data_IF_879389808337
#
_entry.id   IF_879389808337
#
_cell.length_a   1.000
_cell.length_b   1.000
_cell.length_c   1.000
_cell.angle_alpha   90.00
_cell.angle_beta   90.00
_cell.angle_gamma   90.00
#
_symmetry.space_group_name_H-M   'P 1'
#
loop_
_entity.id
_entity.type
_entity.pdbx_description
1 polymer ?
#
# COMPACT_ATOMS: atom_id res chain seq x y z
N UNK A 1 7.25 18.81 -5.08
CA UNK A 1 7.10 19.13 -7.27
C UNK A 1 6.40 20.57 -7.29
N UNK A 2 7.18 21.21 -8.62
CA UNK A 2 6.79 22.45 -8.61
C UNK A 2 5.12 22.67 -9.28
N UNK A 3 3.97 23.18 -9.00
CA UNK A 3 2.66 23.63 -9.34
C UNK A 3 2.86 23.51 -11.15
N UNK A 4 3.36 23.97 -11.84
CA UNK A 4 3.16 23.75 -13.41
C UNK A 4 3.41 21.74 -13.61
N UNK A 5 4.61 21.95 -13.13
CA UNK A 5 4.79 19.92 -12.97
C UNK A 5 3.62 19.30 -12.65
N UNK A 6 2.83 19.33 -11.02
CA UNK A 6 2.35 18.92 -10.64
C UNK A 6 1.18 19.01 -11.52
N UNK A 7 0.26 20.15 -12.34
CA UNK A 7 -1.12 20.49 -12.77
C UNK A 7 -0.59 19.23 -14.55
N UNK A 8 0.67 19.36 -15.30
CA UNK A 8 0.54 18.69 -16.05
C UNK A 8 0.76 17.24 -15.80
N UNK A 9 1.40 17.01 -15.20
CA UNK A 9 1.37 15.34 -14.52
C UNK A 9 -0.17 14.96 -14.47
N UNK A 10 -1.02 15.63 -13.67
CA UNK A 10 -2.98 15.07 -13.58
C UNK A 10 -3.46 15.37 -14.70
N UNK A 11 -3.13 16.32 -15.89
CA UNK A 11 -3.89 16.68 -16.85
C UNK A 11 -3.05 15.78 -17.68
N UNK A 12 -2.16 14.86 -18.23
CA UNK A 12 -1.83 13.79 -18.55
C UNK A 12 -2.07 12.76 -18.00
N UNK A 13 -2.43 12.42 -16.75
CA UNK A 13 -3.14 10.87 -16.22
C UNK A 13 -4.97 10.74 -16.16
N UNK A 14 -5.10 12.39 -16.28
CA UNK A 14 -6.73 12.53 -15.90
C UNK A 14 -6.98 12.65 -17.16
N UNK A 15 -6.51 13.53 -18.30
CA UNK A 15 -6.96 14.46 -19.96
C UNK A 15 -7.74 13.38 -20.74
N UNK A 16 -7.29 12.09 -20.64
CA UNK A 16 -8.30 11.19 -21.61
C UNK A 16 -9.42 10.99 -20.55
N UNK A 17 -9.69 10.91 -19.36
CA UNK A 17 -11.08 10.57 -18.67
C UNK A 17 -12.17 11.20 -19.32
N UNK A 18 -13.41 10.49 -19.48
CA UNK A 18 -14.38 11.12 -19.75
C UNK A 18 -15.48 11.01 -18.95
N UNK A 19 -16.26 12.12 -18.34
CA UNK A 19 -17.69 12.51 -17.54
C UNK A 19 -19.14 12.26 -18.36
N UNK A 20 -19.68 11.54 -18.08
CA UNK A 20 -20.85 11.73 -18.89
C UNK A 20 -22.04 12.27 -18.17
N UNK A 21 -21.90 12.72 -17.01
CA UNK A 21 -22.92 13.30 -16.26
C UNK A 21 -22.26 13.56 -15.06
N UNK A 22 -22.95 14.79 -14.32
CA UNK A 22 -22.80 15.27 -13.26
C UNK A 22 -21.99 14.58 -12.00
N UNK A 23 -22.45 14.17 -11.66
CA UNK A 23 -22.13 13.04 -10.74
C UNK A 23 -20.93 12.63 -11.03
N UNK A 24 -20.35 11.90 -12.16
CA UNK A 24 -19.27 11.48 -12.90
C UNK A 24 -18.01 12.53 -13.00
N UNK A 25 -18.65 13.79 -13.14
CA UNK A 25 -17.53 15.18 -13.13
C UNK A 25 -17.10 15.56 -11.61
N UNK A 26 -18.28 15.21 -10.68
CA UNK A 26 -17.85 15.57 -9.09
C UNK A 26 -17.08 14.44 -8.76
N UNK A 27 -16.99 12.95 -9.10
CA UNK A 27 -15.95 12.20 -8.90
C UNK A 27 -14.68 12.54 -9.46
N UNK A 28 -14.85 12.80 -10.58
CA UNK A 28 -13.27 13.25 -11.21
C UNK A 28 -12.76 14.78 -10.53
N UNK A 29 -13.28 15.55 -9.84
CA UNK A 29 -13.14 16.30 -9.35
C UNK A 29 -12.46 15.92 -7.90
N UNK A 30 -13.22 14.81 -7.24
CA UNK A 30 -12.48 14.69 -6.16
C UNK A 30 -11.14 13.52 -6.23
N UNK A 31 -11.24 12.97 -7.41
CA UNK A 31 -10.07 12.43 -8.31
C UNK A 31 -8.94 13.39 -7.97
N UNK A 32 -9.40 14.55 -8.85
CA UNK A 32 -8.13 15.47 -8.82
C UNK A 32 -7.42 15.97 -7.43
N UNK A 33 -8.19 16.39 -6.54
CA UNK A 33 -7.88 16.69 -5.32
C UNK A 33 -6.99 15.54 -4.50
N UNK A 34 -7.30 14.36 -4.78
CA UNK A 34 -6.23 13.24 -4.02
C UNK A 34 -5.33 12.87 -4.63
N UNK A 35 -5.26 13.08 -5.82
CA UNK A 35 -4.30 12.85 -6.82
C UNK A 35 -3.23 14.03 -6.56
N UNK A 36 -3.32 15.18 -6.44
CA UNK A 36 -2.81 16.42 -6.39
C UNK A 36 -2.07 16.17 -4.90
N UNK A 37 -2.91 15.76 -4.08
CA UNK A 37 -2.21 15.57 -2.39
C UNK A 37 -1.39 14.57 -2.39
N UNK A 38 -1.38 13.53 -3.25
CA UNK A 38 -0.80 11.61 -3.09
C UNK A 38 0.81 12.27 -4.32
N UNK A 39 0.82 12.40 -5.60
CA UNK A 39 1.39 12.80 -6.12
C UNK A 39 2.43 14.10 -6.05
N UNK A 40 2.28 14.80 -5.19
CA UNK A 40 3.42 15.77 -4.21
C UNK A 40 4.98 14.92 -3.87
N UNK A 41 4.74 13.03 -3.54
CA UNK A 41 5.30 12.60 -2.97
C UNK A 41 5.56 11.35 -3.55
N UNK A 42 5.15 11.13 -4.54
CA UNK A 42 5.00 9.91 -5.58
C UNK A 42 5.77 10.35 -7.06
N UNK A 43 6.59 9.13 -7.08
CA UNK A 43 7.06 8.98 -8.29
C UNK A 43 6.36 8.63 -9.33
N UNK A 44 6.17 9.52 -10.65
CA UNK A 44 5.46 9.56 -11.69
C UNK A 44 5.41 8.17 -12.63
N UNK A 45 6.74 7.16 -12.24
CA UNK A 45 6.97 6.60 -13.39
C UNK A 45 6.30 5.24 -12.67
N UNK A 46 5.73 5.19 -11.14
CA UNK A 46 5.21 4.61 -10.04
C UNK A 46 3.87 4.35 -10.12
N UNK A 47 2.72 5.22 -10.84
CA UNK A 47 1.42 5.20 -10.91
C UNK A 47 0.66 4.11 -12.00
N UNK A 48 1.73 4.16 -12.88
CA UNK A 48 0.91 2.53 -13.92
C UNK A 48 2.48 2.02 -14.33
N UNK A 49 2.07 0.30 -14.37
CA UNK A 49 3.27 -0.87 -14.94
C UNK A 49 2.70 -1.36 -15.77
N UNK A 50 1.95 -0.16 -17.07
CA UNK A 50 2.08 -0.50 -18.47
C UNK A 50 1.56 0.51 -19.00
N UNK A 51 1.74 0.58 -20.31
CA UNK A 51 1.62 1.64 -21.27
C UNK A 51 1.96 1.59 -22.73
N UNK A 52 0.47 1.77 -23.07
CA UNK A 52 0.70 1.83 -24.75
C UNK A 52 0.81 2.78 -25.88
N UNK A 53 1.38 2.45 -26.42
CA UNK A 53 1.99 3.51 -27.69
C UNK A 53 0.70 4.24 -28.00
N UNK A 54 -0.26 3.75 -28.50
CA UNK A 54 -1.63 5.10 -28.46
C UNK A 54 -1.66 5.80 -27.33
N UNK A 55 -1.28 5.87 -26.30
CA UNK A 55 -1.45 6.92 -25.24
C UNK A 55 -0.99 7.79 -25.27
N UNK A 56 0.28 7.74 -25.60
CA UNK A 56 1.01 8.85 -26.31
C UNK A 56 0.99 9.29 -27.58
N UNK A 57 -0.27 9.47 -28.13
CA UNK A 57 -1.03 9.70 -29.61
C UNK A 57 -1.46 11.47 -29.36
N UNK A 58 -1.29 11.92 -29.94
CA UNK A 58 -1.75 13.83 -29.87
C UNK A 58 -2.95 13.66 -29.52
N UNK A 59 -3.81 12.98 -29.96
CA UNK A 59 -5.39 12.78 -29.54
C UNK A 59 -5.52 12.57 -27.53
N UNK A 60 -4.70 12.49 -27.37
CA UNK A 60 -5.01 12.30 -25.53
C UNK A 60 -4.17 13.41 -24.67
N UNK A 61 -3.79 14.12 -25.36
CA UNK A 61 -2.74 15.35 -24.58
C UNK A 61 -3.69 16.10 -24.05
N UNK A 62 -3.34 17.18 -23.36
CA UNK A 62 -3.72 17.97 -22.59
C UNK A 62 -4.57 19.43 -23.45
N UNK A 63 -4.38 19.25 -24.61
CA UNK A 63 -5.19 20.31 -25.75
C UNK A 63 -6.32 19.81 -25.86
N UNK A 64 -6.97 18.99 -25.72
CA UNK A 64 -8.48 18.39 -25.26
C UNK A 64 -8.98 18.39 -24.29
N UNK A 65 -8.15 18.47 -23.22
CA UNK A 65 -9.18 18.93 -21.69
C UNK A 65 -9.84 20.12 -21.97
N UNK A 66 -10.85 20.33 -21.52
CA UNK A 66 -12.11 21.20 -21.57
C UNK A 66 -11.65 22.80 -21.07
N UNK A 67 -11.15 23.68 -21.62
CA UNK A 67 -10.53 24.56 -20.87
C UNK A 67 -10.59 25.18 -19.10
N UNK A 68 -11.88 25.02 -19.15
CA UNK A 68 -12.48 25.18 -17.37
C UNK A 68 -11.93 24.10 -16.34
N UNK A 69 -11.35 22.77 -17.40
CA UNK A 69 -11.52 21.63 -16.61
C UNK A 69 -9.69 21.78 -16.47
N UNK A 70 -8.84 22.53 -17.25
CA UNK A 70 -7.46 22.91 -16.90
C UNK A 70 -7.66 24.05 -15.83
N UNK A 71 -8.26 25.13 -15.98
CA UNK A 71 -7.82 26.30 -15.06
C UNK A 71 -8.70 25.52 -13.63
N UNK A 72 -9.94 24.69 -13.14
CA UNK A 72 -10.04 24.41 -12.60
C UNK A 72 -9.13 23.38 -11.72
N UNK A 73 -7.72 22.36 -12.54
CA UNK A 73 -7.07 21.39 -11.88
C UNK A 73 -6.00 22.68 -11.32
N UNK A 74 -5.82 23.67 -12.07
CA UNK A 74 -4.40 24.34 -11.44
C UNK A 74 -4.87 25.56 -10.51
N UNK A 75 -6.21 25.90 -10.35
CA UNK A 75 -6.73 26.30 -8.84
C UNK A 75 -6.71 24.96 -7.68
N UNK A 76 -6.74 24.01 -8.14
CA UNK A 76 -6.57 22.98 -6.80
C UNK A 76 -5.28 22.87 -6.42
N UNK A 77 -4.51 22.42 -7.35
CA UNK A 77 -3.35 21.77 -7.11
C UNK A 77 -2.18 23.41 -6.32
N UNK A 78 -2.56 24.76 -7.08
CA UNK A 78 -2.74 25.89 -5.85
C UNK A 78 -2.65 25.82 -4.50
N UNK A 79 -3.79 25.29 -4.58
CA UNK A 79 -4.61 25.37 -3.10
C UNK A 79 -4.05 24.24 -1.85
N UNK A 80 -4.07 23.15 -2.94
CA UNK A 80 -2.90 21.87 -2.02
C UNK A 80 -1.52 22.22 -1.77
N UNK A 81 -1.12 22.91 -3.04
CA UNK A 81 0.88 23.41 -2.14
C UNK A 81 0.42 24.15 -1.09
N UNK A 82 -0.25 25.27 -0.91
CA UNK A 82 -0.56 26.09 0.15
C UNK A 82 -0.68 25.37 1.18
N UNK A 83 -1.96 24.69 1.19
CA UNK A 83 -2.25 23.55 2.26
C UNK A 83 -1.35 22.91 3.39
N UNK A 84 -0.02 22.67 2.54
CA UNK A 84 1.35 21.94 3.38
C UNK A 84 0.55 20.50 3.74
N UNK A 85 -0.93 19.77 3.87
CA UNK A 85 -0.88 18.83 4.16
C UNK A 85 -0.10 17.52 3.41
N UNK A 86 0.81 16.84 4.20
CA UNK A 86 1.03 15.72 4.18
C UNK A 86 -0.34 14.35 3.89
N UNK A 87 0.15 13.07 2.63
CA UNK A 87 -1.28 12.49 2.59
C UNK A 87 -0.03 11.32 2.31
N UNK A 88 -0.21 10.52 3.10
CA UNK A 88 0.58 8.62 3.64
C UNK A 88 -0.02 8.20 2.62
N UNK A 89 -0.73 8.51 0.92
CA UNK A 89 -0.84 7.06 0.36
C UNK A 89 -0.15 7.66 -0.94
N UNK A 90 -0.31 6.39 -1.83
CA UNK A 90 0.07 6.33 -2.76
C UNK A 90 -0.98 5.43 -3.47
N UNK A 91 -0.62 5.91 -5.16
CA UNK A 91 -1.86 5.78 -5.99
C UNK A 91 -1.15 4.97 -7.03
N UNK A 92 -1.82 3.94 -7.46
CA UNK A 92 -1.98 3.14 -8.70
C UNK A 92 -3.36 3.08 -9.89
N UNK A 93 -3.04 3.13 -11.13
CA UNK A 93 -3.98 3.35 -12.23
C UNK A 93 -3.77 1.90 -12.49
N UNK A 94 -5.15 1.53 -12.24
CA UNK A 94 -5.54 0.43 -12.61
C UNK A 94 -6.52 0.13 -13.71
N UNK A 95 -5.75 -0.76 -14.86
CA UNK A 95 -7.10 -1.04 -16.21
C UNK A 95 -7.53 -2.84 -16.21
N UNK A 96 -7.55 -2.89 -15.18
CA UNK A 96 -8.59 -4.27 -14.96
C UNK A 96 -9.44 -4.55 -13.76
N UNK A 97 -10.01 -5.31 -14.22
CA UNK A 97 -11.25 -5.10 -13.29
C UNK A 97 -10.78 -5.82 -12.20
N UNK A 98 -9.98 -7.48 -12.55
CA UNK A 98 -8.95 -8.31 -11.80
C UNK A 98 -8.36 -7.44 -10.68
N UNK A 99 -7.86 -8.17 -9.82
CA UNK A 99 -6.94 -7.57 -8.55
C UNK A 99 -5.50 -8.92 -8.72
N UNK A 100 -4.26 -8.91 -9.68
CA UNK A 100 -3.68 -10.09 -9.48
C UNK A 100 -2.30 -9.42 -10.25
N UNK A 101 -1.60 -10.50 -9.62
CA UNK A 101 0.06 -9.89 -9.69
C UNK A 101 0.64 -10.57 -11.39
N UNK A 102 -0.24 -11.39 -12.10
CA UNK A 102 0.16 -11.89 -12.94
C UNK A 102 -0.50 -10.89 -14.04
N UNK A 103 -1.28 -10.25 -13.98
CA UNK A 103 -2.15 -9.35 -14.94
C UNK A 103 -1.33 -8.03 -14.93
N UNK A 104 -0.42 -7.86 -16.05
CA UNK A 104 -0.41 -6.07 -16.10
C UNK A 104 -1.28 -5.59 -16.17
N UNK A 105 -1.17 -4.11 -15.17
CA UNK A 105 -1.82 -3.11 -15.42
C UNK A 105 -3.08 -3.06 -14.15
N UNK A 106 -2.73 -4.17 -13.51
CA UNK A 106 -3.42 -4.59 -12.36
C UNK A 106 -2.99 -4.47 -11.02
N UNK A 107 -1.94 -5.16 -10.36
CA UNK A 107 -1.19 -4.86 -9.54
C UNK A 107 0.06 -4.31 -8.96
N UNK A 108 0.63 -3.12 -8.79
CA UNK A 108 2.19 -2.80 -9.01
C UNK A 108 2.78 -3.48 -8.04
N UNK A 109 3.88 -3.72 -8.23
CA UNK A 109 5.33 -4.63 -7.45
C UNK A 109 5.35 -4.25 -5.94
N UNK A 110 5.12 -2.66 -6.17
CA UNK A 110 5.06 -2.30 -4.42
C UNK A 110 3.85 -2.28 -3.68
N UNK A 111 2.57 -2.67 -4.18
CA UNK A 111 1.77 -2.97 -3.70
C UNK A 111 1.32 -4.29 -3.40
N UNK A 112 1.55 -5.32 -3.83
CA UNK A 112 1.40 -6.54 -3.76
C UNK A 112 1.39 -6.94 -1.87
N UNK A 113 -0.29 -7.56 -1.94
CA UNK A 113 -0.79 -7.82 -0.82
C UNK A 113 -1.19 -6.59 0.33
N UNK A 114 -0.89 -5.78 -0.23
CA UNK A 114 -1.43 -4.52 0.53
C UNK A 114 -2.53 -4.40 0.07
N UNK A 115 -3.55 -3.96 1.59
CA UNK A 115 -5.23 -3.19 1.15
C UNK A 115 -5.55 -1.92 0.67
N UNK A 116 -6.10 -2.12 -0.69
CA UNK A 116 -6.90 -1.22 -1.13
C UNK A 116 -7.28 0.17 -0.14
N UNK A 117 -6.63 1.14 0.33
CA UNK A 117 -7.93 1.77 1.14
C UNK A 117 -8.65 2.85 0.65
N UNK A 118 -9.04 3.35 -0.60
CA UNK A 118 -9.95 3.36 -1.46
C UNK A 118 -9.89 3.51 -2.87
N UNK A 119 -10.84 3.40 -3.57
CA UNK A 119 -10.54 3.04 -4.98
C UNK A 119 -11.49 4.06 -5.83
N UNK A 120 -11.32 4.87 -6.53
CA UNK A 120 -12.40 5.96 -7.62
C UNK A 120 -12.35 5.02 -8.67
N UNK A 121 -13.50 5.50 -9.47
CA UNK A 121 -14.02 4.72 -10.62
C UNK A 121 -14.59 3.62 -10.60
N UNK A 122 -14.90 2.65 -11.49
CA UNK A 122 -14.35 3.19 -13.25
C UNK A 122 -14.54 4.49 -13.77
N UNK A 123 -13.49 5.30 -14.28
CA UNK A 123 -14.12 5.67 -15.41
C UNK A 123 -13.87 5.62 -17.02
N UNK A 124 -14.01 5.67 -18.00
CA UNK A 124 -13.75 5.56 -19.38
C UNK A 124 -13.09 6.27 -19.97
N UNK A 125 -12.02 5.70 -20.29
CA UNK A 125 -11.12 6.97 -21.27
C UNK A 125 -11.75 7.09 -22.22
N UNK A 126 -11.37 8.33 -23.69
CA UNK A 126 -11.76 7.84 -24.53
C UNK A 126 -11.26 6.83 -25.43
N UNK A 127 -10.28 6.23 -25.01
CA UNK A 127 -9.96 5.08 -25.52
C UNK A 127 -10.81 3.77 -25.75
N UNK A 128 -12.14 4.31 -24.60
CA UNK A 128 -13.23 2.69 -24.35
C UNK A 128 -12.60 2.07 -23.10
N UNK A 129 -11.31 2.10 -22.44
CA UNK A 129 -10.89 1.37 -21.59
C UNK A 129 -11.88 2.03 -20.16
N UNK A 130 -11.82 0.87 -19.17
CA UNK A 130 -11.43 1.69 -17.79
C UNK A 130 -10.88 1.84 -16.90
N UNK A 131 -10.52 2.78 -16.14
CA UNK A 131 -9.24 2.66 -15.51
C UNK A 131 -9.60 3.19 -14.06
N UNK A 132 -9.63 2.47 -12.81
CA UNK A 132 -9.78 2.55 -11.17
C UNK A 132 -8.24 3.26 -11.09
N UNK A 133 -8.47 4.23 -9.86
CA UNK A 133 -7.71 4.75 -9.04
C UNK A 133 -7.71 4.24 -7.72
N UNK A 134 -6.46 3.69 -7.48
CA UNK A 134 -6.85 2.73 -6.41
C UNK A 134 -5.05 3.54 -5.35
N UNK A 135 -5.83 3.69 -4.20
CA UNK A 135 -5.31 4.61 -3.19
C UNK A 135 -4.96 3.55 -2.14
N UNK A 136 -4.06 3.65 -1.49
CA UNK A 136 -2.74 2.68 -1.09
C UNK A 136 -2.07 3.71 0.27
N UNK A 137 -2.39 2.93 1.45
CA UNK A 137 -1.76 3.45 2.54
C UNK A 137 -0.53 2.92 3.06
N UNK A 138 0.83 3.88 3.10
CA UNK A 138 1.97 3.46 3.39
C UNK A 138 1.88 3.93 5.28
N UNK A 139 2.27 2.40 5.64
CA UNK A 139 2.61 3.05 6.82
C UNK A 139 3.75 2.92 7.22
N UNK A 140 4.50 3.55 8.82
CA UNK A 140 6.04 3.33 8.80
C UNK A 140 5.96 1.89 9.69
N UNK A 141 6.70 1.01 9.44
CA UNK A 141 7.05 -0.07 10.04
C UNK A 141 8.44 0.12 10.61
N UNK A 142 8.53 -0.57 11.84
CA UNK A 142 9.80 -1.26 12.57
C UNK A 142 10.50 -2.09 11.87
N UNK A 143 11.67 -2.26 11.14
CA UNK A 143 12.25 -3.00 10.62
C UNK A 143 13.54 -3.57 11.19
N UNK A 144 13.16 -4.96 11.85
CA UNK A 144 14.32 -5.57 12.59
C UNK A 144 15.07 -6.82 11.47
N UNK A 145 16.86 -6.73 11.63
CA UNK A 145 17.19 -7.06 11.05
C UNK A 145 18.22 -8.16 11.75
N UNK A 146 18.94 -9.08 10.75
CA UNK A 146 20.19 -9.82 11.07
C UNK A 146 21.70 -9.58 10.85
N UNK A 147 22.51 -9.41 11.43
CA UNK A 147 23.41 -9.23 10.78
C UNK A 147 24.25 -9.64 9.60
N UNK A 148 24.83 -9.28 8.68
CA UNK A 148 24.85 -9.37 7.10
C UNK A 148 23.45 -9.42 6.31
N UNK A 149 22.40 -9.37 6.75
CA UNK A 149 21.12 -9.47 6.17
C UNK A 149 21.14 -8.26 5.64
N UNK A 150 20.69 -8.44 4.00
CA UNK A 150 20.68 -6.49 3.31
C UNK A 150 18.90 -6.12 3.75
N UNK A 151 18.11 -7.55 3.44
CA UNK A 151 16.69 -6.99 3.81
C UNK A 151 16.20 -7.76 5.13
N UNK A 152 15.23 -6.82 6.18
CA UNK A 152 14.62 -6.92 7.37
C UNK A 152 14.02 -8.61 7.49
N UNK A 153 14.30 -8.97 8.80
CA UNK A 153 13.75 -10.34 9.04
C UNK A 153 12.07 -10.13 9.16
N UNK A 154 12.00 -8.83 9.71
CA UNK A 154 10.23 -8.84 10.42
C UNK A 154 10.11 -7.44 10.14
N UNK A 155 9.16 -7.09 9.95
CA UNK A 155 8.69 -5.13 9.64
C UNK A 155 7.25 -5.27 9.92
N UNK A 156 6.97 -4.38 11.42
CA UNK A 156 5.87 -4.44 12.49
C UNK A 156 5.96 -3.26 13.15
N UNK A 157 4.28 -3.12 13.87
CA UNK A 157 4.12 -2.05 14.19
C UNK A 157 4.12 -2.46 15.68
N UNK A 158 4.73 -1.53 16.66
CA UNK A 158 4.83 -1.56 18.20
C UNK A 158 3.96 -0.22 18.91
N UNK A 159 3.69 -0.81 20.09
CA UNK A 159 3.63 0.07 21.39
C UNK A 159 4.98 0.23 22.08
N UNK A 160 5.36 1.89 22.35
CA UNK A 160 6.63 2.13 23.50
C UNK A 160 6.01 3.02 24.39
N UNK A 161 6.60 2.38 25.51
CA UNK A 161 6.51 2.75 26.71
C UNK A 161 6.89 4.30 27.27
N UNK A 162 8.36 4.57 26.57
CA UNK A 162 8.62 5.81 26.60
C UNK A 162 8.64 6.95 25.31
N UNK A 163 7.39 7.49 26.20
CA UNK A 163 6.84 8.54 25.08
C UNK A 163 7.68 9.60 25.08
N UNK A 164 8.59 10.04 25.66
CA UNK A 164 9.39 11.02 25.65
C UNK A 164 9.53 11.65 24.49
N UNK A 165 8.84 12.79 24.25
CA UNK A 165 9.11 13.76 22.90
C UNK A 165 9.48 13.24 21.49
N UNK A 166 9.13 13.07 20.62
CA UNK A 166 10.02 12.80 19.28
C UNK A 166 10.93 11.89 18.76
N UNK A 167 11.27 10.58 19.05
CA UNK A 167 11.39 9.80 18.66
C UNK A 167 11.64 9.21 17.21
N UNK A 168 12.29 9.36 16.60
CA UNK A 168 12.24 9.04 15.05
C UNK A 168 12.61 7.17 15.19
N UNK A 169 13.23 7.11 15.94
CA UNK A 169 13.70 5.76 16.39
C UNK A 169 13.22 4.89 17.31
N UNK A 170 13.37 3.40 17.20
CA UNK A 170 12.30 2.64 17.94
C UNK A 170 12.89 2.82 18.99
N UNK A 171 12.01 1.97 20.58
CA UNK A 171 12.49 1.93 21.67
C UNK A 171 13.57 0.37 21.67
N UNK A 172 14.36 0.53 22.29
CA UNK A 172 15.63 -0.72 22.39
C UNK A 172 15.19 -1.12 23.48
N UNK A 173 14.29 -2.39 23.23
CA UNK A 173 13.75 -3.12 24.00
C UNK A 173 13.81 -4.73 23.57
N UNK A 174 13.64 -6.00 24.59
CA UNK A 174 13.55 -7.24 23.98
C UNK A 174 12.06 -7.75 23.74
N UNK A 175 11.30 -6.75 24.42
CA UNK A 175 9.86 -6.78 24.52
C UNK A 175 9.46 -6.07 23.55
N UNK A 176 8.70 -6.00 22.09
CA UNK A 176 7.59 -5.15 21.39
C UNK A 176 6.24 -5.99 21.63
N UNK A 177 5.23 -4.71 22.36
CA UNK A 177 3.71 -5.28 22.23
C UNK A 177 3.02 -4.74 20.94
N UNK A 178 2.92 -5.27 20.21
CA UNK A 178 2.03 -5.01 18.57
C UNK A 178 0.91 -4.77 19.06
N UNK A 179 0.71 -3.61 17.67
CA UNK A 179 -0.60 -2.74 17.52
C UNK A 179 -1.63 -3.66 16.52
N UNK A 180 -2.67 -3.69 16.20
CA UNK A 180 -3.78 -4.29 15.22
C UNK A 180 -2.81 -3.62 13.87
N UNK A 181 -2.84 -4.40 13.30
CA UNK A 181 -2.71 -3.88 11.89
C UNK A 181 -1.85 -5.17 10.94
N UNK A 182 -0.05 -4.69 10.39
CA UNK A 182 0.30 -5.86 10.00
C UNK A 182 1.56 -6.12 10.16
N UNK A 183 1.76 -7.35 10.14
CA UNK A 183 3.03 -7.63 10.37
C UNK A 183 3.95 -8.79 8.99
N UNK A 184 4.78 -8.41 8.36
CA UNK A 184 5.67 -9.01 7.37
C UNK A 184 6.46 -9.80 7.93
N UNK A 185 6.55 -10.97 7.40
CA UNK A 185 7.48 -11.87 7.73
C UNK A 185 8.40 -11.88 6.40
N UNK A 186 9.96 -12.15 6.23
CA UNK A 186 10.36 -12.35 4.63
C UNK A 186 10.19 -13.76 4.51
N UNK A 187 9.83 -13.90 3.28
CA UNK A 187 9.58 -15.09 3.18
C UNK A 187 10.12 -16.20 2.93
N UNK A 188 11.75 -15.95 3.04
CA UNK A 188 12.77 -17.07 3.24
C UNK A 188 12.98 -18.02 4.82
N UNK A 189 12.30 -16.53 5.71
CA UNK A 189 12.16 -17.76 6.82
C UNK A 189 11.29 -18.55 6.76
N UNK A 190 10.32 -18.36 6.40
CA UNK A 190 8.78 -18.95 5.86
C UNK A 190 9.43 -20.75 5.32
N UNK A 191 10.04 -20.18 4.47
CA UNK A 191 10.18 -21.53 3.30
C UNK A 191 11.82 -21.28 2.96
N UNK A 192 12.73 -21.82 2.81
CA UNK A 192 14.15 -21.80 1.87
C UNK A 192 14.58 -21.70 0.99
N UNK A 193 13.47 -22.07 -0.08
CA UNK A 193 13.15 -22.20 -1.52
C UNK A 193 12.33 -20.88 -1.81
N UNK A 194 12.19 -20.13 -0.74
CA UNK A 194 11.23 -18.45 -1.36
C UNK A 194 12.74 -17.35 -1.47
N UNK A 195 11.79 -16.50 -2.66
CA UNK A 195 12.97 -15.46 -3.09
C UNK A 195 12.97 -14.46 -1.70
N UNK A 196 14.33 -14.20 -1.65
CA UNK A 196 14.98 -13.36 -0.85
C UNK A 196 14.20 -12.05 -0.49
N UNK A 197 14.18 -11.45 -1.34
CA UNK A 197 13.21 -10.13 -1.62
C UNK A 197 12.29 -10.30 -1.65
N UNK A 198 11.19 -10.98 -0.88
CA UNK A 198 9.04 -11.41 -0.95
C UNK A 198 9.30 -11.07 0.58
N UNK A 199 7.89 -10.58 1.15
CA UNK A 199 7.19 -10.97 1.98
C UNK A 199 6.18 -11.36 2.13
N UNK A 200 5.69 -12.16 3.30
CA UNK A 200 4.45 -12.48 3.87
C UNK A 200 3.74 -11.65 4.66
N UNK A 201 2.61 -10.71 4.17
CA UNK A 201 2.10 -9.94 5.23
C UNK A 201 1.12 -10.70 6.06
N UNK A 202 0.50 -10.85 7.05
CA UNK A 202 -0.21 -11.23 8.10
C UNK A 202 -1.07 -9.91 9.03
N UNK A 203 -2.37 -10.22 9.08
CA UNK A 203 -3.15 -9.29 9.67
C UNK A 203 -3.41 -9.39 11.05
N UNK A 204 -3.33 -8.68 12.18
CA UNK A 204 -2.98 -9.14 13.37
C UNK A 204 -4.02 -8.17 14.38
N UNK A 205 -4.63 -8.06 15.10
CA UNK A 205 -5.30 -7.10 15.98
C UNK A 205 -4.37 -6.99 17.24
N UNK A 206 -2.95 -7.44 17.65
CA UNK A 206 -2.10 -7.50 18.31
C UNK A 206 -1.27 -8.64 18.04
N UNK A 207 -0.15 -8.56 19.60
CA UNK A 207 0.84 -9.78 19.51
C UNK A 207 1.85 -9.39 20.46
N UNK A 208 3.06 -9.95 20.64
CA UNK A 208 4.16 -9.54 21.29
C UNK A 208 5.50 -10.57 20.16
N UNK A 209 6.88 -9.41 20.19
CA UNK A 209 7.58 -10.05 19.48
C UNK A 209 8.88 -10.09 20.97
N UNK A 210 9.30 -10.98 21.23
CA UNK A 210 10.60 -11.48 22.22
C UNK A 210 11.67 -11.65 21.33
N UNK A 211 12.92 -11.24 21.61
CA UNK A 211 14.70 -11.48 22.01
C UNK A 211 14.93 -11.85 22.87
N UNK A 212 15.79 -12.91 23.22
CA UNK A 212 16.46 -13.24 23.81
C UNK A 212 17.80 -12.02 24.41
N UNK A 213 18.23 -11.40 23.24
CA UNK A 213 19.03 -10.15 24.05
C UNK A 213 18.56 -8.80 23.33
N UNK A 214 19.24 -7.66 24.14
CA UNK A 214 18.86 -6.20 23.65
C UNK A 214 19.48 -5.96 22.03
N UNK A 215 18.61 -5.51 21.28
CA UNK A 215 19.18 -5.19 19.78
C UNK A 215 19.52 -4.19 19.93
N UNK A 216 20.55 -4.07 18.46
CA UNK A 216 21.37 -2.43 18.75
C UNK A 216 20.39 -1.81 17.58
N UNK A 217 20.64 -0.70 17.59
CA UNK A 217 20.36 0.30 16.82
C UNK A 217 21.23 1.00 15.93
N UNK A 218 21.93 0.69 14.86
CA UNK A 218 23.11 1.13 13.68
C UNK A 218 22.25 1.52 11.96
N UNK A 219 22.74 2.75 12.36
CA UNK A 219 21.97 3.53 10.60
C UNK A 219 20.41 3.67 10.82
N UNK A 220 19.75 3.95 11.80
CA UNK A 220 18.45 3.91 12.03
C UNK A 220 18.02 2.46 11.97
N UNK A 221 18.58 1.54 11.68
CA UNK A 221 17.94 0.06 11.67
C UNK A 221 18.43 -0.71 13.22
N UNK A 222 17.22 -1.41 13.52
CA UNK A 222 17.30 -2.08 14.58
C UNK A 222 17.95 -3.66 14.59
N UNK A 223 18.98 -4.49 14.75
CA UNK A 223 19.63 -5.41 14.63
C UNK A 223 19.53 -6.28 15.69
N UNK A 224 19.26 -7.71 15.43
CA UNK A 224 19.53 -8.08 16.38
C UNK A 224 20.73 -8.93 16.15
N UNK A 225 21.34 -9.81 17.44
CA UNK A 225 22.27 -10.73 17.25
C UNK A 225 22.06 -12.04 16.00
N UNK A 226 22.67 -12.65 15.74
CA UNK A 226 22.52 -13.87 14.36
C UNK A 226 22.24 -15.30 15.04
N UNK A 227 22.46 -14.80 16.60
CA UNK A 227 22.04 -16.51 17.27
C UNK A 227 21.00 -16.18 18.13
N UNK A 228 20.38 -14.59 18.32
CA UNK A 228 19.57 -14.51 18.89
C UNK A 228 17.88 -15.10 18.53
N UNK A 229 17.29 -15.84 19.33
CA UNK A 229 16.04 -16.63 19.21
C UNK A 229 14.93 -15.10 19.08
N UNK A 230 14.40 -15.07 18.02
CA UNK A 230 13.21 -13.98 18.27
C UNK A 230 11.93 -15.00 18.18
N UNK A 231 11.30 -15.12 19.08
CA UNK A 231 9.62 -15.56 19.43
C UNK A 231 8.66 -14.54 18.73
N UNK A 232 8.24 -15.04 18.12
CA UNK A 232 6.35 -14.11 17.86
C UNK A 232 5.71 -14.72 17.95
N UNK A 233 4.91 -14.24 18.56
CA UNK A 233 3.43 -14.42 19.16
C UNK A 233 2.04 -13.33 18.22
N UNK A 234 1.52 -13.71 17.81
CA UNK A 234 0.79 -12.85 17.10
C UNK A 234 -1.54 -13.52 17.21
N UNK A 235 -1.97 -12.38 17.86
CA UNK A 235 -3.49 -12.53 17.71
C UNK A 235 -4.06 -12.22 15.77
N UNK A 236 -4.29 -13.14 15.97
CA UNK A 236 -4.45 -13.02 14.21
C UNK A 236 -6.51 -11.90 13.83
N UNK A 237 -6.25 -11.60 12.88
CA UNK A 237 -7.40 -10.60 12.82
C UNK A 237 -8.74 -12.02 11.79
N UNK A 238 -9.73 -11.84 12.33
CA UNK A 238 -10.41 -13.02 11.68
C UNK A 238 -11.17 -12.35 10.23
N UNK A 239 -11.13 -12.74 9.06
CA UNK A 239 -11.96 -12.18 8.17
C UNK A 239 -13.56 -11.97 8.12
N UNK A 240 -13.60 -10.73 8.14
CA UNK A 240 -14.99 -10.18 7.47
C UNK A 240 -15.29 -10.72 7.16
N UNK A 241 -17.20 -11.92 7.08
CA UNK A 241 -17.44 -11.92 6.23
C UNK A 241 -18.03 -10.94 5.15
N UNK A 242 -17.73 -10.87 4.18
CA UNK A 242 -18.31 -9.95 2.86
C UNK A 242 -19.97 -9.64 2.64
N UNK A 243 -20.63 -8.73 2.53
CA UNK A 243 -21.81 -8.51 2.71
C UNK A 243 -22.53 -9.10 1.12
N UNK A 244 -23.61 -10.11 1.61
CA UNK A 244 -24.14 -10.32 0.10
C UNK A 244 -24.88 -9.49 -0.54
N UNK A 245 -24.40 -9.31 -1.60
CA UNK A 245 -24.54 -7.70 -3.07
C UNK A 245 -25.79 -8.30 -3.73
N UNK A 246 -25.88 -9.47 -3.50
CA UNK A 246 -27.34 -10.12 -4.45
C UNK A 246 -27.59 -11.57 -4.10
N UNK A 247 -28.66 -11.76 -3.44
CA UNK A 247 -29.25 -13.29 -3.81
C UNK A 247 -29.47 -13.88 -5.24
N UNK A 248 -28.54 -13.88 -5.70
CA UNK A 248 -27.89 -14.32 -7.12
C UNK A 248 -28.14 -15.98 -6.75
N UNK A 249 -28.25 -17.05 -7.74
CA UNK A 249 -28.16 -18.28 -7.70
C UNK A 249 -27.32 -18.66 -7.87
N UNK A 250 -26.16 -17.94 -8.66
CA UNK A 250 -24.70 -17.96 -8.47
C UNK A 250 -23.42 -17.98 -7.20
N UNK A 251 -22.50 -18.96 -7.04
CA UNK A 251 -21.98 -18.98 -6.06
C UNK A 251 -22.27 -18.45 -4.34
N UNK A 252 -23.65 -19.61 -4.49
CA UNK A 252 -23.66 -20.04 -2.78
C UNK A 252 -23.30 -20.16 -2.29
N UNK A 253 -22.08 -21.23 -2.25
CA UNK A 253 -21.45 -22.02 -1.60
C UNK A 253 -19.88 -20.98 -1.41
N UNK A 254 -19.51 -19.85 -2.05
CA UNK A 254 -18.73 -18.75 -1.99
C UNK A 254 -19.26 -18.06 -1.31
N UNK A 255 -20.44 -17.76 -1.10
CA UNK A 255 -21.44 -17.00 -0.30
C UNK A 255 -21.42 -17.33 1.36
N UNK A 256 -22.08 -19.07 1.63
CA UNK A 256 -21.67 -19.29 2.81
C UNK A 256 -20.66 -20.09 3.39
N UNK A 257 -19.51 -20.04 2.70
CA UNK A 257 -17.80 -19.96 2.99
C UNK A 257 -17.40 -18.93 4.48
N UNK A 258 -17.39 -20.06 5.22
CA UNK A 258 -16.80 -19.87 6.90
C UNK A 258 -15.35 -19.90 7.05
N UNK A 259 -14.70 -18.92 7.03
CA UNK A 259 -13.23 -18.94 7.12
C UNK A 259 -12.87 -18.71 8.51
N UNK A 260 -12.45 -19.49 9.26
CA UNK A 260 -11.78 -19.51 10.60
C UNK A 260 -10.29 -19.56 10.73
N UNK A 261 -9.87 -18.63 10.92
CA UNK A 261 -8.38 -18.45 11.10
C UNK A 261 -7.77 -18.81 12.68
N UNK A 262 -7.06 -19.44 13.04
CA UNK A 262 -6.23 -19.68 14.33
C UNK A 262 -5.99 -18.43 15.19
N UNK A 263 -7.00 -18.57 16.12
CA UNK A 263 -6.84 -16.75 17.39
C UNK A 263 -5.49 -16.68 17.72
N UNK A 264 -4.75 -17.82 17.59
CA UNK A 264 -3.06 -16.73 17.58
C UNK A 264 -2.27 -17.93 17.01
N UNK A 265 -1.17 -17.66 16.32
CA UNK A 265 -0.23 -17.93 15.96
C UNK A 265 1.22 -17.79 16.42
N UNK A 266 2.14 -18.70 16.82
CA UNK A 266 3.64 -18.62 17.29
C UNK A 266 4.18 -19.60 16.56
N UNK A 267 5.71 -18.69 16.10
CA UNK A 267 6.23 -19.14 15.74
C UNK A 267 8.34 -18.79 16.28
N UNK A 268 9.32 -19.37 16.23
CA UNK A 268 10.27 -18.86 16.92
C UNK A 268 11.87 -18.79 15.24
N UNK A 269 12.35 -17.41 15.68
CA UNK A 269 13.27 -18.22 14.60
C UNK A 269 14.61 -17.55 14.80
N UNK A 270 16.06 -17.81 14.34
CA UNK A 270 16.82 -17.17 14.54
C UNK A 270 17.23 -16.69 12.57
N UNK A 271 18.85 -16.35 12.67
CA UNK A 271 20.08 -16.00 10.92
C UNK A 271 19.04 -17.43 10.72
N UNK A 272 19.22 -18.35 11.00
CA UNK A 272 20.09 -19.84 10.24
C UNK A 272 18.59 -20.92 10.67
N UNK A 273 18.11 -20.55 11.61
CA UNK A 273 17.12 -22.11 12.07
C UNK A 273 15.78 -21.51 12.28
N UNK A 274 14.59 -21.93 12.17
CA UNK A 274 12.80 -21.69 12.73
C UNK A 274 12.60 -23.19 13.37
N UNK A 275 11.39 -22.80 13.86
CA UNK A 275 10.54 -23.38 14.91
C UNK A 275 9.05 -22.75 13.99
N UNK A 276 8.60 -23.52 13.30
CA UNK A 276 6.95 -22.82 13.30
C UNK A 276 5.62 -23.88 12.90
#
# INVERSE_FOLDING_TARGET
MQQQTLTALLAAITGNLYAANDDEETQLDNLHEQLAQTLQHQDATSITNQSFSYQSSDFFFTQNIKGNRLEKIDERVRKILESNETNDLKVFVRDTPIRSTQVAGSIPDWAVGAKVFKTIGPFIGRDGRWQWFDFFKVEKLIALYFPGQPLPAILFKAVFTNRIFTITTPELTRDYNLVAGSVWINAKILSAAAPANRYCGIRITGGTIHLDTLPQLNNGKLFTDALNNVLVQLKMEQPVTAPVIAADDHGADARALKIKLPATWQFSFTANTKSI
#
